data_IF_748009415521
#
_entry.id   IF_748009415521
#
_cell.length_a   1.000
_cell.length_b   1.000
_cell.length_c   1.000
_cell.angle_alpha   90.00
_cell.angle_beta   90.00
_cell.angle_gamma   90.00
#
_symmetry.space_group_name_H-M   'P 1'
#
loop_
_entity.id
_entity.type
_entity.pdbx_description
1 polymer ?
#
# COMPACT_ATOMS: atom_id res chain seq x y z
N UNK A 1 8.50 11.87 -2.14
CA UNK A 1 7.82 12.42 -0.51
C UNK A 1 8.95 12.08 0.53
N UNK A 2 8.57 11.98 1.75
CA UNK A 2 9.22 11.36 2.89
C UNK A 2 8.04 10.88 4.11
N UNK A 3 8.20 9.80 4.45
CA UNK A 3 7.41 9.31 5.35
C UNK A 3 7.56 9.31 6.52
N UNK A 4 6.88 9.35 7.32
CA UNK A 4 6.53 9.30 9.13
C UNK A 4 6.07 8.94 9.65
N UNK A 5 6.16 7.72 9.83
CA UNK A 5 5.26 6.66 10.52
C UNK A 5 5.02 7.23 11.88
N UNK A 6 5.23 8.35 12.52
CA UNK A 6 4.48 8.74 13.81
C UNK A 6 3.03 9.79 13.44
N UNK A 7 3.23 10.17 12.03
CA UNK A 7 2.10 11.13 12.01
C UNK A 7 1.49 10.76 10.03
N UNK A 8 2.08 10.05 9.49
CA UNK A 8 1.58 9.19 8.18
C UNK A 8 1.62 7.95 8.44
N UNK A 9 -0.18 7.37 7.65
CA UNK A 9 -0.23 6.22 7.19
C UNK A 9 -0.50 6.32 5.92
N UNK A 10 0.04 4.85 5.86
CA UNK A 10 -0.12 4.50 4.47
C UNK A 10 -1.23 3.04 4.26
N UNK A 11 -2.72 3.17 3.81
CA UNK A 11 -2.87 2.30 3.34
C UNK A 11 -3.40 1.98 1.52
N UNK A 12 -3.76 0.34 1.45
CA UNK A 12 -4.30 0.11 0.02
C UNK A 12 -5.67 -0.06 0.01
N UNK A 13 -6.39 0.66 -0.77
CA UNK A 13 -7.65 0.15 -1.18
C UNK A 13 -7.85 -0.66 -2.41
N UNK A 14 -8.42 -1.71 -2.29
CA UNK A 14 -8.94 -2.61 -3.52
C UNK A 14 -10.59 -2.48 -3.68
N UNK A 15 -11.10 -3.03 -4.68
CA UNK A 15 -12.30 -2.64 -5.50
C UNK A 15 -13.01 -4.09 -4.72
N UNK A 16 -13.88 -4.07 -4.04
CA UNK A 16 -14.18 -5.31 -2.94
C UNK A 16 -15.04 -6.30 -4.10
N UNK A 17 -15.11 -6.32 -5.66
CA UNK A 17 -15.54 -7.10 -6.42
C UNK A 17 -15.02 -7.48 -7.10
N UNK A 18 -13.17 -7.32 -7.00
CA UNK A 18 -12.22 -8.19 -7.32
C UNK A 18 -11.97 -9.41 -7.01
N UNK A 19 -11.85 -10.52 -8.25
CA UNK A 19 -11.70 -11.90 -7.82
C UNK A 19 -10.30 -11.67 -7.14
N UNK A 20 -9.99 -12.75 -5.76
CA UNK A 20 -9.27 -12.73 -4.85
C UNK A 20 -7.62 -12.76 -5.56
N UNK A 21 -7.36 -13.00 -6.45
CA UNK A 21 -6.00 -13.45 -7.10
C UNK A 21 -5.58 -12.28 -7.56
N UNK A 22 -6.49 -11.46 -8.40
CA UNK A 22 -6.72 -10.08 -9.36
C UNK A 22 -6.35 -8.71 -7.86
N UNK A 23 -7.20 -9.05 -6.63
CA UNK A 23 -7.24 -8.36 -5.65
C UNK A 23 -5.72 -8.20 -5.05
N UNK A 24 -5.09 -9.31 -4.53
CA UNK A 24 -3.81 -9.99 -4.57
C UNK A 24 -2.58 -9.13 -5.03
N UNK A 25 -2.94 -9.55 -6.48
CA UNK A 25 -1.76 -8.96 -7.57
C UNK A 25 -1.71 -7.34 -7.77
N UNK A 26 -3.04 -7.04 -7.55
CA UNK A 26 -2.83 -5.31 -7.65
C UNK A 26 -2.58 -4.42 -6.21
N UNK A 27 -3.09 -5.42 -5.25
CA UNK A 27 -2.18 -4.86 -3.92
C UNK A 27 -0.32 -4.98 -3.81
N UNK A 28 0.20 -6.15 -4.67
CA UNK A 28 1.56 -6.29 -4.96
C UNK A 28 2.35 -5.70 -5.32
N UNK A 29 1.83 -5.11 -6.71
CA UNK A 29 2.14 -4.42 -7.45
C UNK A 29 2.01 -3.06 -6.75
N UNK A 30 1.15 -2.51 -6.03
CA UNK A 30 1.29 -1.28 -5.73
C UNK A 30 2.29 -0.93 -4.21
N UNK A 31 2.24 -2.01 -3.62
CA UNK A 31 3.47 -1.96 -2.49
C UNK A 31 5.07 -2.33 -3.33
N UNK A 32 4.84 -2.42 -4.30
CA UNK A 32 6.08 -2.29 -5.35
C UNK A 32 6.29 -0.91 -5.24
N UNK A 33 5.48 -0.48 -6.13
CA UNK A 33 5.60 0.91 -6.69
C UNK A 33 5.93 2.11 -5.49
N UNK A 34 4.91 1.88 -4.31
CA UNK A 34 4.87 2.81 -3.01
C UNK A 34 6.35 2.81 -2.17
N UNK A 35 6.92 1.62 -2.24
CA UNK A 35 8.16 1.10 -1.84
C UNK A 35 9.17 1.89 -2.48
N UNK A 36 9.13 2.24 -3.70
CA UNK A 36 10.45 2.92 -4.73
C UNK A 36 10.06 4.80 -4.50
N UNK A 37 9.27 4.62 -4.53
CA UNK A 37 8.38 6.11 -4.77
C UNK A 37 8.65 7.15 -3.64
N UNK A 38 8.32 6.08 -2.20
CA UNK A 38 8.36 6.99 -0.96
C UNK A 38 9.08 6.35 0.03
N UNK A 39 10.04 7.46 0.19
CA UNK A 39 11.40 7.93 0.78
C UNK A 39 11.01 7.37 2.37
N UNK A 40 11.72 6.51 2.94
CA UNK A 40 11.97 5.65 4.53
C UNK A 40 10.47 5.35 5.12
N UNK A 41 9.64 4.60 3.91
CA UNK A 41 8.82 3.72 3.90
C UNK A 41 9.20 2.75 3.90
N UNK A 42 10.36 1.77 3.24
CA UNK A 42 11.14 0.80 3.49
C UNK A 42 12.52 0.97 4.45
N UNK A 43 12.17 0.53 5.54
CA UNK A 43 12.66 0.26 6.45
C UNK A 43 13.89 -0.71 6.42
N UNK A 44 15.17 -0.78 7.48
CA UNK A 44 15.79 -2.01 7.54
C UNK A 44 15.59 -3.64 7.13
N UNK A 45 16.57 -4.05 6.60
CA UNK A 45 16.38 -5.77 6.29
C UNK A 45 15.68 -6.27 7.87
N UNK A 46 15.02 -7.01 7.56
CA UNK A 46 14.77 -7.56 8.72
C UNK A 46 15.24 -9.34 8.22
N UNK A 47 15.32 -10.09 9.73
CA UNK A 47 15.44 -11.85 9.45
C UNK A 47 14.44 -12.59 9.76
N UNK A 48 14.09 -13.43 9.19
CA UNK A 48 12.80 -13.98 9.72
C UNK A 48 13.68 -15.15 10.83
N UNK A 49 12.54 -15.98 11.62
CA UNK A 49 12.80 -16.89 12.80
C UNK A 49 13.84 -17.98 12.22
N UNK A 50 13.50 -18.24 11.04
CA UNK A 50 14.09 -19.72 10.28
C UNK A 50 15.45 -18.97 9.62
N UNK A 51 15.85 -17.64 9.80
CA UNK A 51 17.43 -16.96 9.22
C UNK A 51 16.97 -16.71 7.54
N UNK A 52 15.94 -16.19 7.08
CA UNK A 52 16.29 -15.77 5.39
C UNK A 52 16.01 -14.47 5.69
N UNK A 53 16.32 -13.79 5.41
CA UNK A 53 16.77 -12.44 4.77
C UNK A 53 16.25 -11.85 3.96
N UNK A 54 15.57 -10.78 4.26
CA UNK A 54 14.20 -9.83 3.75
C UNK A 54 14.47 -8.58 3.79
N UNK A 55 15.17 -8.12 2.67
CA UNK A 55 16.30 -6.88 2.41
C UNK A 55 14.83 -5.87 1.82
N UNK A 56 14.77 -4.21 2.74
CA UNK A 56 14.27 -3.18 2.87
C UNK A 56 12.45 -4.06 3.11
N UNK A 57 12.39 -4.20 4.06
CA UNK A 57 10.71 -4.49 4.21
C UNK A 57 9.82 -3.29 4.82
N UNK A 58 8.63 -2.80 4.29
CA UNK A 58 7.88 -1.84 4.81
C UNK A 58 7.83 -1.91 6.53
N UNK A 59 8.37 -0.92 6.95
CA UNK A 59 8.15 -0.82 8.31
C UNK A 59 6.90 -0.45 9.34
N UNK A 60 6.10 0.34 8.49
CA UNK A 60 4.64 0.80 8.75
C UNK A 60 3.72 -0.41 8.22
N UNK A 61 2.70 -0.38 9.16
CA UNK A 61 1.46 -0.96 8.66
C UNK A 61 0.92 -0.67 7.49
N UNK A 62 0.95 -1.35 6.81
CA UNK A 62 0.20 -1.75 4.98
C UNK A 62 -1.14 -1.68 5.32
N UNK A 63 -2.49 -1.53 5.65
CA UNK A 63 -3.60 -2.48 6.03
C UNK A 63 -4.22 -2.53 4.43
N UNK A 64 -4.48 -3.64 3.85
CA UNK A 64 -5.27 -3.73 2.71
C UNK A 64 -6.89 -3.48 3.04
N UNK A 65 -7.62 -2.42 2.54
CA UNK A 65 -8.87 -2.42 2.54
C UNK A 65 -9.84 -2.65 1.22
N UNK A 66 -11.24 -3.09 1.57
CA UNK A 66 -11.98 -3.06 0.24
C UNK A 66 -13.10 -2.34 0.64
N UNK A 67 -13.61 -1.92 -0.29
CA UNK A 67 -14.70 -1.09 -0.74
C UNK A 67 -15.14 -0.93 -2.18
N UNK A 68 -16.48 0.03 -2.41
CA UNK A 68 -16.86 -0.12 -3.57
C UNK A 68 -16.71 0.53 -5.05
N UNK A 69 -16.28 0.71 -5.94
CA UNK A 69 -15.87 1.76 -6.93
C UNK A 69 -16.18 3.17 -6.88
N UNK A 70 -17.60 3.74 -6.36
CA UNK A 70 -17.96 4.66 -6.14
C UNK A 70 -17.34 5.42 -5.04
N UNK A 71 -16.76 4.24 -3.85
CA UNK A 71 -16.32 4.98 -2.41
C UNK A 71 -14.84 5.18 -3.28
N UNK A 72 -14.25 4.45 -3.86
CA UNK A 72 -13.02 4.37 -4.27
C UNK A 72 -12.59 5.45 -5.21
N UNK A 73 -13.23 5.96 -6.26
CA UNK A 73 -13.70 7.11 -6.97
C UNK A 73 -13.76 8.56 -6.30
N UNK A 74 -14.67 8.24 -5.25
CA UNK A 74 -14.54 9.65 -4.15
C UNK A 74 -13.40 9.68 -3.40
N UNK A 75 -12.88 9.14 -2.28
CA UNK A 75 -11.37 8.63 -2.27
C UNK A 75 -9.99 9.30 -3.09
N UNK A 76 -10.05 9.14 -4.49
CA UNK A 76 -9.35 9.46 -5.22
C UNK A 76 -9.10 10.83 -5.14
N UNK A 77 -10.27 11.49 -5.43
CA UNK A 77 -10.14 12.63 -5.64
C UNK A 77 -9.78 13.94 -4.20
N UNK A 78 -9.94 12.79 -2.77
CA UNK A 78 -9.53 13.54 -1.56
C UNK A 78 -8.42 12.71 -0.96
N UNK A 79 -7.71 11.93 -1.31
CA UNK A 79 -6.50 11.58 -1.22
C UNK A 79 -5.10 12.00 -1.87
N UNK A 80 -5.70 12.90 -2.66
CA UNK A 80 -4.76 14.05 -3.23
C UNK A 80 -4.55 15.27 -2.22
N UNK A 81 -5.25 15.19 -0.97
CA UNK A 81 -5.02 16.12 0.00
C UNK A 81 -5.08 15.59 1.65
N UNK A 82 -5.39 14.46 1.33
CA UNK A 82 -4.83 13.69 2.75
C UNK A 82 -4.14 12.38 2.28
N UNK A 83 -2.97 12.37 2.82
CA UNK A 83 -2.27 11.62 2.56
C UNK A 83 -2.21 10.11 2.68
N UNK A 84 -2.92 9.49 1.51
CA UNK A 84 -3.59 8.42 1.37
C UNK A 84 -3.56 7.68 0.00
N UNK A 85 -2.94 6.79 0.13
CA UNK A 85 -2.38 6.07 -1.31
C UNK A 85 -3.64 5.05 -1.90
N UNK A 86 -4.82 5.60 -2.58
CA UNK A 86 -5.91 5.29 -3.29
C UNK A 86 -5.86 4.76 -4.36
N UNK A 87 -5.43 3.60 -5.19
CA UNK A 87 -5.27 2.87 -6.34
C UNK A 87 -6.55 2.05 -6.63
N UNK A 88 -7.47 2.11 -7.63
CA UNK A 88 -8.14 1.33 -7.90
C UNK A 88 -7.50 1.00 -9.76
N UNK A 89 -7.31 -0.46 -10.41
CA UNK A 89 -7.26 -0.81 -11.54
C UNK A 89 -5.85 -0.52 -12.30
N UNK A 90 -5.16 -1.60 -12.18
CA UNK A 90 -4.41 -2.06 -13.05
C UNK A 90 -4.38 -3.39 -14.24
N UNK A 91 -6.24 -3.22 -15.05
CA UNK A 91 -6.13 -3.70 -16.40
C UNK A 91 -7.95 -2.77 -16.92
#
# INVERSE_FOLDING_TARGET
MQFDASVDRCVIIINQNLPLGLAINAASIIGVGIGNEIKQLIGKDLISVDGVDYPGVISSSLPILKTTNDIIKKYKKTALSLKVFIFYRLV
#
